data_IF_879225696770
#
_entry.id   IF_879225696770
#
_cell.length_a   1.000
_cell.length_b   1.000
_cell.length_c   1.000
_cell.angle_alpha   90.00
_cell.angle_beta   90.00
_cell.angle_gamma   90.00
#
_symmetry.space_group_name_H-M   'P 1'
#
loop_
_entity.id
_entity.type
_entity.pdbx_description
1 polymer ?
#
# COMPACT_ATOMS: atom_id res chain seq x y z
N UNK A 1 14.18 -2.35 -13.20
CA UNK A 1 14.84 -1.36 -12.41
C UNK A 1 15.11 -1.35 -10.99
N UNK A 2 13.72 -1.37 -10.18
CA UNK A 2 13.38 -1.57 -8.67
C UNK A 2 13.69 -2.89 -8.23
N UNK A 3 13.01 -3.42 -8.35
CA UNK A 3 13.48 -5.09 -7.75
C UNK A 3 15.31 -5.39 -8.13
N UNK A 4 15.86 -4.91 -8.55
CA UNK A 4 17.14 -4.49 -9.35
C UNK A 4 18.01 -4.21 -7.99
N UNK A 5 17.48 -3.13 -7.63
CA UNK A 5 17.98 -1.78 -6.74
C UNK A 5 17.71 -3.06 -5.24
N UNK A 6 16.67 -3.64 -5.30
CA UNK A 6 16.47 -4.77 -3.79
C UNK A 6 17.69 -6.07 -4.18
N UNK A 7 18.86 -6.12 -5.00
CA UNK A 7 18.90 -7.56 -5.15
C UNK A 7 18.59 -8.62 -5.39
N UNK A 8 17.41 -8.34 -6.03
CA UNK A 8 16.85 -9.33 -6.68
C UNK A 8 15.42 -9.86 -6.21
N UNK A 9 15.38 -9.71 -4.33
CA UNK A 9 14.83 -9.85 -3.49
C UNK A 9 13.30 -9.48 -3.60
N UNK A 10 12.70 -10.29 -3.33
CA UNK A 10 10.92 -9.86 -3.56
C UNK A 10 10.61 -9.13 -2.03
N UNK A 11 10.29 -8.04 -1.72
CA UNK A 11 10.92 -7.21 -0.42
C UNK A 11 9.07 -7.01 -0.05
N UNK A 12 8.58 -7.04 1.13
CA UNK A 12 7.35 -6.55 1.34
C UNK A 12 7.57 -4.84 0.63
N UNK A 13 6.66 -4.44 0.24
CA UNK A 13 6.13 -3.26 -0.50
C UNK A 13 5.16 -2.66 0.91
N UNK A 14 6.00 -0.77 1.20
CA UNK A 14 4.87 -0.67 2.04
C UNK A 14 5.11 1.11 1.33
N UNK A 15 3.38 1.40 0.85
CA UNK A 15 3.78 2.86 -0.31
C UNK A 15 2.88 3.89 1.02
N UNK A 16 3.48 4.74 1.06
CA UNK A 16 2.84 6.24 1.79
C UNK A 16 2.52 6.74 0.70
N UNK A 17 1.24 7.43 0.99
CA UNK A 17 0.76 8.18 -0.20
C UNK A 17 -0.04 9.10 0.59
N UNK A 18 0.04 10.39 -0.30
CA UNK A 18 -0.18 11.56 0.27
C UNK A 18 -1.40 12.52 -0.71
N UNK A 19 -2.34 12.89 -0.27
CA UNK A 19 -3.20 13.57 -1.92
C UNK A 19 -3.49 13.03 -2.60
N UNK A 20 -3.43 13.61 -4.12
CA UNK A 20 -3.69 13.17 -5.41
C UNK A 20 -3.21 11.64 -5.99
N UNK A 21 -1.87 11.62 -4.50
CA UNK A 21 -1.14 10.26 -4.51
C UNK A 21 -1.92 9.43 -4.22
N UNK A 22 -2.64 9.38 -2.98
CA UNK A 22 -3.80 8.30 -2.67
C UNK A 22 -4.37 7.50 -3.85
N UNK A 23 -5.12 8.43 -4.84
CA UNK A 23 -5.63 8.07 -5.80
C UNK A 23 -4.96 7.33 -6.84
N UNK A 24 -3.96 7.98 -7.33
CA UNK A 24 -3.13 7.11 -8.50
C UNK A 24 -2.53 5.77 -7.49
N UNK A 25 -2.26 5.51 -6.82
CA UNK A 25 -1.62 4.40 -5.81
C UNK A 25 -2.86 3.40 -6.18
N UNK A 26 -4.19 3.54 -5.31
CA UNK A 26 -5.51 2.84 -5.65
C UNK A 26 -5.86 2.45 -7.14
N UNK A 27 -5.87 3.63 -7.49
CA UNK A 27 -5.98 3.10 -9.41
C UNK A 27 -5.26 2.14 -10.00
N UNK A 28 -3.64 2.19 -9.43
CA UNK A 28 -2.93 1.31 -9.84
C UNK A 28 -2.68 -0.12 -8.74
N UNK A 29 -3.22 -0.39 -7.79
CA UNK A 29 -3.29 -1.39 -7.33
C UNK A 29 -4.37 -1.76 -7.71
N UNK A 30 -5.47 -1.07 -7.97
CA UNK A 30 -6.60 -1.70 -8.95
C UNK A 30 -6.36 -2.75 -9.59
N UNK A 31 -5.75 -1.73 -10.89
CA UNK A 31 -5.67 -2.35 -12.74
C UNK A 31 -4.40 -4.00 -11.90
N UNK A 32 -3.60 -3.89 -11.12
CA UNK A 32 -2.79 -5.06 -11.21
C UNK A 32 -3.58 -6.13 -10.12
N UNK A 33 -4.46 -5.94 -9.73
CA UNK A 33 -5.72 -6.94 -9.07
C UNK A 33 -6.53 -7.19 -10.09
N UNK A 34 -6.34 -6.47 -11.11
CA UNK A 34 -7.64 -6.64 -12.38
C UNK A 34 -7.05 -7.05 -13.98
N UNK A 35 -6.32 -8.27 -14.08
CA UNK A 35 -5.22 -8.04 -15.28
C UNK A 35 -6.73 -8.14 -16.45
N UNK A 36 -7.68 -8.18 -16.29
CA UNK A 36 -8.92 -8.09 -17.40
C UNK A 36 -8.48 -6.26 -18.03
N UNK A 37 -8.13 -5.21 -16.92
CA UNK A 37 -7.99 -4.21 -17.86
C UNK A 37 -6.95 -3.75 -18.09
N UNK A 38 -6.24 -4.82 -18.99
CA UNK A 38 -5.15 -5.23 -19.97
C UNK A 38 -3.72 -4.08 -19.32
N UNK A 39 -3.49 -3.93 -18.00
CA UNK A 39 -2.12 -3.52 -17.03
C UNK A 39 -1.14 -4.22 -16.56
N UNK A 40 -2.05 -5.44 -16.01
CA UNK A 40 -1.41 -6.69 -15.44
C UNK A 40 -0.55 -7.87 -15.89
N UNK A 41 -0.07 -7.29 -16.73
CA UNK A 41 0.66 -8.45 -17.07
C UNK A 41 2.52 -8.19 -17.07
N UNK A 42 2.92 -7.76 -16.02
CA UNK A 42 4.06 -7.65 -15.49
C UNK A 42 4.60 -8.90 -14.91
N UNK A 43 5.41 -9.78 -15.14
CA UNK A 43 6.51 -10.46 -14.51
C UNK A 43 6.76 -10.37 -12.86
N UNK A 44 7.24 -8.51 -12.76
CA UNK A 44 7.66 -8.63 -11.26
C UNK A 44 6.39 -7.93 -10.36
N UNK A 45 6.85 -9.23 -9.50
CA UNK A 45 5.96 -9.21 -8.47
C UNK A 45 5.73 -7.98 -7.23
N UNK A 46 6.87 -7.27 -7.52
CA UNK A 46 6.96 -6.14 -6.52
C UNK A 46 6.48 -4.74 -7.29
N UNK A 47 6.64 -5.01 -8.50
CA UNK A 47 5.98 -3.88 -9.73
C UNK A 47 4.50 -4.21 -9.77
N UNK A 48 3.93 -5.27 -9.82
CA UNK A 48 2.65 -5.17 -9.58
C UNK A 48 1.73 -5.41 -8.10
N UNK A 49 2.53 -5.01 -7.52
CA UNK A 49 1.75 -4.77 -6.42
C UNK A 49 1.49 -6.02 -5.45
N UNK A 50 2.27 -7.17 -6.09
CA UNK A 50 1.99 -8.35 -4.82
C UNK A 50 2.46 -8.74 -3.79
N UNK A 51 3.69 -7.99 -3.61
CA UNK A 51 4.24 -7.45 -2.39
C UNK A 51 3.63 -6.62 -1.87
N UNK A 52 2.57 -5.83 -1.86
CA UNK A 52 2.34 -4.52 -1.07
C UNK A 52 1.58 -5.30 0.23
N UNK A 53 2.07 -5.16 1.82
CA UNK A 53 1.94 -5.46 2.88
C UNK A 53 1.47 -3.83 3.58
N UNK A 54 1.98 -2.59 3.10
CA UNK A 54 1.21 -1.64 4.08
C UNK A 54 0.64 -0.72 2.45
N UNK A 55 -0.33 0.12 3.23
CA UNK A 55 -0.54 1.41 2.35
C UNK A 55 -1.12 2.45 3.35
N UNK A 56 0.07 3.58 3.41
CA UNK A 56 -0.46 4.62 4.67
C UNK A 56 -1.08 5.83 3.59
N UNK A 57 -2.50 6.30 3.81
CA UNK A 57 -2.69 7.27 3.17
C UNK A 57 -2.89 8.05 4.12
N UNK A 58 -2.60 9.50 3.91
CA UNK A 58 -3.25 10.27 4.28
C UNK A 58 -3.28 12.13 3.86
N UNK A 59 -4.49 13.03 3.89
CA UNK A 59 -4.90 13.92 3.19
C UNK A 59 -5.59 13.33 1.69
N UNK A 60 -5.89 11.99 1.63
CA UNK A 60 -6.72 11.25 0.94
C UNK A 60 -7.72 12.04 0.35
N UNK A 61 -7.91 12.45 -1.06
CA UNK A 61 -9.06 12.58 -1.77
C UNK A 61 -9.80 11.36 -2.41
N UNK A 62 -9.99 9.91 -2.09
CA UNK A 62 -10.38 8.87 -2.18
C UNK A 62 -11.87 8.89 -2.05
N UNK A 63 -12.11 9.43 -0.87
CA UNK A 63 -13.69 9.41 -0.02
C UNK A 63 -14.37 10.42 -1.28
N UNK A 64 -13.59 11.85 -1.87
CA UNK A 64 -14.13 12.65 -2.54
C UNK A 64 -14.80 12.28 -3.85
N UNK A 65 -13.55 11.03 -4.91
CA UNK A 65 -13.81 10.55 -5.54
C UNK A 65 -14.69 9.41 -5.92
N UNK A 66 -15.04 8.99 -4.58
CA UNK A 66 -16.05 7.70 -4.87
C UNK A 66 -17.83 8.31 -4.84
N UNK A 67 -17.85 9.73 -4.65
CA UNK A 67 -19.28 9.97 -4.68
C UNK A 67 -19.69 10.19 -6.28
N UNK A 68 -18.70 10.17 -6.88
CA UNK A 68 -18.67 9.78 -8.27
C UNK A 68 -19.42 9.04 -8.79
N UNK A 69 -19.09 7.47 -8.02
CA UNK A 69 -18.88 6.07 -8.20
C UNK A 69 -20.82 6.03 -8.34
N UNK A 70 -21.36 5.17 -9.06
CA UNK A 70 -22.61 4.41 -9.39
C UNK A 70 -22.48 2.99 -8.20
N UNK A 71 -20.98 2.43 -8.01
CA UNK A 71 -20.61 1.68 -7.00
C UNK A 71 -19.85 1.96 -6.73
N UNK A 72 -19.71 1.62 -5.26
CA UNK A 72 -17.53 2.24 -5.09
C UNK A 72 -17.69 0.53 -4.10
N UNK A 73 -15.92 0.04 -4.89
CA UNK A 73 -15.48 -1.29 -5.16
C UNK A 73 -14.21 -0.87 -4.58
N UNK A 74 -13.40 -1.52 -3.27
CA UNK A 74 -12.14 -1.41 -2.70
C UNK A 74 -10.79 -1.80 -3.23
N UNK A 75 -9.86 -1.62 -3.87
CA UNK A 75 -8.88 -2.39 -4.15
C UNK A 75 -8.59 -3.25 -2.91
N UNK A 76 -8.17 -4.69 -2.95
CA UNK A 76 -8.05 -5.83 -2.27
C UNK A 76 -7.05 -5.38 -0.71
N UNK A 77 -6.98 -5.56 0.22
CA UNK A 77 -6.32 -4.89 1.39
C UNK A 77 -5.22 -5.52 1.21
N UNK A 78 -4.34 -4.85 1.88
CA UNK A 78 -2.56 -5.45 1.39
C UNK A 78 -2.26 -7.35 1.99
N UNK A 79 -3.29 -7.17 2.77
CA UNK A 79 -2.78 -9.02 3.55
C UNK A 79 -3.53 -9.85 2.80
N UNK A 80 -4.29 -9.45 1.73
CA UNK A 80 -5.13 -10.70 0.84
C UNK A 80 -4.12 -11.07 -0.28
N UNK A 81 -2.57 -10.75 -0.53
CA UNK A 81 -1.73 -11.26 -1.30
C UNK A 81 -1.22 -12.38 -0.53
N UNK A 82 -1.49 -13.46 -1.78
CA UNK A 82 -0.55 -14.54 -1.74
C UNK A 82 1.09 -14.71 -1.77
N UNK A 83 1.65 -13.64 -2.50
CA UNK A 83 2.88 -13.50 -2.31
C UNK A 83 3.88 -12.96 -0.58
N UNK A 84 2.95 -12.64 0.72
CA UNK A 84 3.25 -12.15 1.81
C UNK A 84 3.76 -13.48 2.28
N UNK A 85 4.67 -13.68 3.25
CA UNK A 85 5.27 -14.67 4.50
C UNK A 85 3.76 -14.54 5.81
N UNK A 86 3.50 -15.92 6.33
CA UNK A 86 2.49 -15.46 7.77
C UNK A 86 2.87 -14.18 8.10
N UNK A 87 4.49 -14.14 8.59
CA UNK A 87 4.54 -13.28 9.34
C UNK A 87 4.21 -11.90 9.31
N UNK A 88 4.81 -11.39 7.79
CA UNK A 88 4.50 -10.23 7.22
C UNK A 88 2.90 -9.97 6.94
N UNK A 89 1.89 -10.84 6.32
CA UNK A 89 0.85 -11.47 6.51
C UNK A 89 -0.18 -10.59 7.61
N UNK A 90 -0.09 -11.11 9.00
CA UNK A 90 -0.24 -11.04 10.18
C UNK A 90 -0.16 -9.58 10.53
N UNK A 91 0.69 -8.66 10.08
CA UNK A 91 1.04 -7.29 10.30
C UNK A 91 0.49 -5.96 9.36
N UNK A 92 0.59 -6.35 8.05
CA UNK A 92 0.08 -6.06 6.88
C UNK A 92 -1.39 -5.41 6.99
N UNK A 93 -1.69 -4.13 6.37
CA UNK A 93 -2.45 -3.46 6.86
C UNK A 93 -2.62 -1.95 5.53
N UNK A 94 -4.17 -1.06 5.45
CA UNK A 94 -4.03 -0.21 5.20
C UNK A 94 -4.42 0.95 6.06
N UNK A 95 -3.92 1.68 6.40
CA UNK A 95 -3.90 2.96 7.57
C UNK A 95 -4.01 4.16 6.56
N UNK A 96 -5.36 4.72 6.95
CA UNK A 96 -5.74 6.61 6.33
C UNK A 96 -5.99 7.29 7.60
N UNK A 97 -5.23 8.40 7.68
CA UNK A 97 -5.32 9.61 8.61
C UNK A 97 -5.63 10.97 7.84
N UNK A 98 -7.23 10.73 7.83
CA UNK A 98 -7.92 11.85 7.21
C UNK A 98 -7.71 13.33 7.40
N UNK A 99 -7.01 13.99 8.61
CA UNK A 99 -6.92 15.10 9.27
C UNK A 99 -5.49 15.91 8.84
N UNK A 100 -4.86 15.40 8.69
CA UNK A 100 -3.37 16.14 7.92
C UNK A 100 -3.07 16.81 6.77
N UNK A 101 -4.25 17.89 6.74
CA UNK A 101 -4.09 18.47 5.57
C UNK A 101 -3.63 20.04 6.20
N UNK A 102 -3.20 20.86 7.18
CA UNK A 102 -2.61 21.64 7.70
C UNK A 102 -2.19 20.93 8.98
N UNK A 103 -1.39 22.20 9.64
CA UNK A 103 -0.29 22.29 10.94
C UNK A 103 -0.01 20.89 11.80
N UNK A 104 -1.22 19.70 11.95
CA UNK A 104 -1.28 18.96 12.57
C UNK A 104 0.01 17.38 12.30
N UNK A 105 1.01 17.97 12.24
CA UNK A 105 2.00 16.82 11.78
C UNK A 105 2.47 16.49 12.67
N UNK A 106 2.52 16.71 13.68
CA UNK A 106 2.80 16.06 14.88
C UNK A 106 2.72 14.98 15.77
N UNK A 107 3.99 14.07 15.81
CA UNK A 107 4.08 12.56 15.84
C UNK A 107 3.27 11.64 16.09
N UNK A 108 1.73 12.45 16.76
CA UNK A 108 0.93 11.39 17.38
C UNK A 108 -0.23 11.14 16.33
N UNK A 109 -0.18 11.83 15.45
CA UNK A 109 -1.44 12.01 14.11
C UNK A 109 -1.03 11.18 12.74
N UNK A 110 0.45 10.86 12.67
CA UNK A 110 0.63 10.29 11.21
C UNK A 110 2.00 9.95 11.20
N UNK A 111 2.99 10.51 11.90
CA UNK A 111 4.54 9.99 11.91
C UNK A 111 4.86 8.56 12.56
N UNK A 112 4.35 8.91 14.16
CA UNK A 112 4.54 7.42 14.95
C UNK A 112 3.74 6.17 14.22
N UNK A 113 2.45 6.43 14.08
CA UNK A 113 1.90 5.15 13.12
C UNK A 113 2.21 4.68 12.07
N UNK A 114 2.85 5.61 11.14
CA UNK A 114 3.73 5.36 9.93
C UNK A 114 4.84 4.21 10.38
N UNK A 115 5.71 5.15 11.41
CA UNK A 115 6.69 4.44 11.39
C UNK A 115 6.40 3.17 12.28
N UNK A 116 5.45 3.46 12.95
CA UNK A 116 5.04 1.73 13.41
C UNK A 116 4.87 0.74 12.44
N UNK A 117 3.66 0.84 11.30
CA UNK A 117 3.51 0.01 10.04
C UNK A 117 4.60 -0.52 9.64
N UNK A 118 5.76 0.57 8.75
CA UNK A 118 6.84 0.35 8.65
C UNK A 118 7.81 -0.74 9.12
N UNK A 119 8.28 -0.09 10.79
CA UNK A 119 8.80 -1.09 11.69
C UNK A 119 8.48 -2.28 11.58
N UNK A 120 7.03 -2.54 12.05
CA UNK A 120 6.58 -4.09 12.09
C UNK A 120 6.88 -4.77 10.71
N UNK A 121 6.37 -4.44 9.67
CA UNK A 121 6.82 -4.90 8.12
C UNK A 121 8.15 -5.12 8.19
N UNK A 122 9.04 -4.34 8.63
CA UNK A 122 10.26 -4.71 8.44
C UNK A 122 10.84 -5.52 9.25
N UNK A 123 10.57 -5.94 10.63
CA UNK A 123 10.91 -6.74 11.36
C UNK A 123 9.96 -7.95 11.17
N UNK A 124 9.00 -8.80 10.61
CA UNK A 124 8.25 -9.39 10.05
C UNK A 124 9.03 -9.98 8.98
N UNK A 125 9.64 -9.34 8.00
CA UNK A 125 10.09 -9.71 7.00
C UNK A 125 11.72 -10.25 7.67
N UNK A 126 11.83 -9.98 8.24
CA UNK A 126 13.04 -10.86 8.95
C UNK A 126 12.93 -11.66 9.70
N UNK A 127 11.67 -12.05 10.16
CA UNK A 127 11.43 -13.13 11.14
C UNK A 127 11.05 -14.76 10.11
N UNK A 128 10.73 -14.13 8.75
CA UNK A 128 10.32 -14.87 7.49
C UNK A 128 11.08 -14.91 6.55
N UNK A 129 12.18 -14.95 6.19
CA UNK A 129 13.57 -15.08 5.58
C UNK A 129 14.40 -15.98 6.29
#
# INVERSE_FOLDING_TARGET
MLRANLGGVDAPLVVVAHSLGSVIVSDYAWDAQHPETGRSKGDDDFVCMRTLAGLVTFGSNIPLFTLALPRVIAIAPPRSSPRLSDAVRAVARWENFYVSHTAYWSDRDFLGPAARLIGAVALAARRGA
#
